data_IF_993727731179
#
_entry.id   IF_993727731179
#
_cell.length_a   1.000
_cell.length_b   1.000
_cell.length_c   1.000
_cell.angle_alpha   90.00
_cell.angle_beta   90.00
_cell.angle_gamma   90.00
#
_symmetry.space_group_name_H-M   'P 1'
#
loop_
_entity.id
_entity.type
_entity.pdbx_description
1 polymer ?
#
# COMPACT_ATOMS: atom_id res chain seq x y z
N UNK A 1 -0.83 0.89 10.56
CA UNK A 1 -0.61 1.63 11.04
C UNK A 1 0.75 2.96 11.14
N UNK A 2 0.53 3.99 10.89
CA UNK A 2 1.57 4.80 10.35
C UNK A 2 2.65 4.98 11.81
N UNK A 3 3.72 4.90 11.39
CA UNK A 3 4.68 5.21 12.25
C UNK A 3 5.41 6.97 11.89
N UNK A 4 5.32 7.80 12.19
CA UNK A 4 6.06 8.97 11.75
C UNK A 4 7.36 9.55 13.46
N UNK A 5 8.42 9.29 12.91
CA UNK A 5 9.47 9.31 13.95
C UNK A 5 9.74 11.14 14.15
N UNK A 6 9.80 11.52 13.09
CA UNK A 6 9.81 13.15 13.35
C UNK A 6 8.50 13.44 13.88
N UNK A 7 7.31 13.03 14.40
CA UNK A 7 6.29 13.58 15.12
C UNK A 7 6.30 13.10 16.31
N UNK A 8 7.21 12.17 16.78
CA UNK A 8 6.49 11.35 18.01
C UNK A 8 5.66 10.26 17.77
N UNK A 9 5.12 9.96 16.80
CA UNK A 9 3.56 9.18 16.99
C UNK A 9 3.56 7.70 16.11
N UNK A 10 2.75 7.05 16.83
CA UNK A 10 1.83 5.89 15.93
C UNK A 10 0.95 5.67 16.26
N UNK A 11 -0.06 6.11 14.41
CA UNK A 11 -1.60 6.45 14.68
C UNK A 11 -1.79 5.13 13.96
N UNK A 12 -2.74 4.55 14.70
CA UNK A 12 -3.75 3.71 13.74
C UNK A 12 -5.14 3.83 13.62
N UNK A 13 -5.48 3.24 12.09
CA UNK A 13 -6.61 3.70 11.90
C UNK A 13 -7.88 2.72 11.46
N UNK A 14 -9.11 3.25 12.52
CA UNK A 14 -9.95 1.64 11.83
C UNK A 14 -9.86 1.49 10.74
N UNK A 15 -10.14 -0.17 10.98
CA UNK A 15 -10.44 -1.00 9.61
C UNK A 15 -11.54 -0.41 9.07
N UNK A 16 -12.48 -0.10 9.17
CA UNK A 16 -13.66 0.34 7.52
C UNK A 16 -12.78 1.43 7.22
N UNK A 17 -11.90 2.60 7.54
CA UNK A 17 -11.57 3.76 7.23
C UNK A 17 -10.29 3.22 6.09
N UNK A 18 -9.31 1.94 6.17
CA UNK A 18 -8.39 1.61 5.36
C UNK A 18 -8.76 0.90 4.10
N UNK A 19 -7.78 1.62 2.98
CA UNK A 19 -8.37 1.46 2.14
C UNK A 19 -6.76 0.75 0.77
N UNK A 20 -7.27 -0.56 0.45
CA UNK A 20 -6.10 -1.35 -0.21
C UNK A 20 -5.79 -0.90 -1.54
N UNK A 21 -5.08 -0.42 -2.41
CA UNK A 21 -4.68 -0.07 -3.75
C UNK A 21 -3.60 -0.92 -4.46
N UNK A 22 -3.60 -1.49 -5.46
CA UNK A 22 -3.05 -1.99 -6.35
C UNK A 22 -2.61 -1.72 -7.60
N UNK A 23 -1.35 -1.08 -8.30
CA UNK A 23 -1.29 -0.49 -9.38
C UNK A 23 -0.60 -1.36 -9.91
N UNK A 24 -0.92 -1.95 -11.16
CA UNK A 24 0.14 -3.57 -12.19
C UNK A 24 0.19 -2.48 -13.24
N UNK A 25 1.51 -2.28 -13.00
CA UNK A 25 2.42 -1.29 -14.72
C UNK A 25 2.51 -2.24 -15.30
N UNK A 26 2.94 -3.28 -15.51
CA UNK A 26 3.91 -4.61 -15.87
C UNK A 26 3.55 -4.41 -17.72
N UNK A 27 2.27 -3.85 -17.74
CA UNK A 27 1.35 -3.53 -19.10
C UNK A 27 1.81 -2.63 -19.79
N UNK A 28 1.91 -1.21 -18.69
CA UNK A 28 1.79 -0.36 -18.98
C UNK A 28 3.36 0.80 -19.42
N UNK A 29 3.88 0.69 -20.60
CA UNK A 29 5.00 1.25 -21.26
C UNK A 29 5.65 2.53 -20.45
N UNK A 30 5.09 3.21 -18.98
CA UNK A 30 5.03 4.73 -19.03
C UNK A 30 5.90 4.08 -17.87
N UNK A 31 7.11 5.25 -17.76
CA UNK A 31 7.79 5.93 -16.94
C UNK A 31 7.64 6.19 -15.18
N UNK A 32 7.13 5.87 -14.86
CA UNK A 32 6.76 5.39 -13.22
C UNK A 32 8.05 4.97 -12.54
N UNK A 33 9.50 5.85 -13.02
CA UNK A 33 10.64 5.38 -12.29
C UNK A 33 11.34 4.30 -12.12
N UNK A 34 10.46 3.20 -12.86
CA UNK A 34 10.86 1.63 -13.02
C UNK A 34 10.24 0.85 -12.17
N UNK A 35 9.00 1.56 -11.45
CA UNK A 35 8.17 0.81 -10.89
C UNK A 35 7.08 -0.21 -11.50
N UNK A 36 6.74 -1.63 -11.73
CA UNK A 36 6.79 -2.56 -12.25
C UNK A 36 4.63 -2.65 -11.52
N UNK A 37 4.95 -2.55 -10.15
CA UNK A 37 4.22 -3.12 -9.50
C UNK A 37 4.12 -2.41 -7.91
N UNK A 38 3.20 -1.76 -7.58
CA UNK A 38 3.14 -0.91 -6.36
C UNK A 38 1.69 -1.40 -5.42
N UNK A 39 1.53 -1.29 -4.35
CA UNK A 39 0.51 -2.30 -3.42
C UNK A 39 0.62 -0.78 -2.13
N UNK A 40 -0.35 -0.03 -1.63
CA UNK A 40 -0.35 1.04 -0.66
C UNK A 40 -1.69 0.75 0.31
N UNK A 41 -1.21 1.00 1.02
CA UNK A 41 -2.94 0.89 2.10
C UNK A 41 -2.65 2.66 2.65
N UNK A 42 -4.02 3.04 2.42
CA UNK A 42 -4.29 4.19 2.47
C UNK A 42 -5.49 4.64 3.91
N UNK A 43 -5.13 5.39 4.92
CA UNK A 43 -6.37 6.08 5.89
C UNK A 43 -7.11 7.05 4.92
N UNK A 44 -8.55 6.48 4.56
CA UNK A 44 -9.15 7.67 4.35
C UNK A 44 -10.29 8.04 5.44
N UNK A 45 -9.40 9.66 5.87
CA UNK A 45 -10.47 10.00 7.03
C UNK A 45 -10.98 11.29 6.65
N UNK A 46 -12.24 11.58 7.03
CA UNK A 46 -12.66 13.44 6.40
C UNK A 46 -11.90 14.28 6.01
N UNK A 47 -10.75 14.25 7.13
CA UNK A 47 -10.18 15.56 7.10
C UNK A 47 -8.80 15.47 6.09
N UNK A 48 -8.24 14.03 6.06
CA UNK A 48 -7.25 13.64 4.89
C UNK A 48 -7.15 12.42 4.82
N UNK A 49 -6.43 12.16 3.45
CA UNK A 49 -5.80 11.07 3.05
C UNK A 49 -4.67 10.25 3.68
N UNK A 50 -4.14 9.34 4.17
CA UNK A 50 -2.76 8.75 4.44
C UNK A 50 -2.00 7.81 4.25
N UNK A 51 -1.36 8.08 3.64
CA UNK A 51 -0.15 6.65 3.40
C UNK A 51 -0.08 6.05 4.40
N UNK A 52 -0.31 4.49 5.01
CA UNK A 52 -0.36 3.99 5.87
C UNK A 52 1.05 2.55 5.62
N UNK A 53 0.76 2.42 4.62
CA UNK A 53 1.94 1.47 4.22
C UNK A 53 2.30 1.55 2.53
N UNK A 54 3.49 0.93 2.30
CA UNK A 54 3.76 0.99 1.10
C UNK A 54 4.67 -0.37 0.61
N UNK A 55 4.53 -0.80 -0.53
CA UNK A 55 5.52 -1.33 -1.39
C UNK A 55 5.79 -1.68 -2.85
N UNK A 56 6.79 -1.32 -3.49
CA UNK A 56 7.61 -1.10 -4.82
C UNK A 56 8.26 -2.23 -5.28
N UNK A 57 7.62 -2.53 -6.53
CA UNK A 57 8.45 -4.00 -6.97
C UNK A 57 9.38 -2.93 -8.56
N UNK A 58 10.53 -3.28 -8.06
CA UNK A 58 11.27 -2.60 -9.56
C UNK A 58 12.13 -3.75 -10.66
N UNK A 59 11.20 -4.72 -9.65
CA UNK A 59 12.06 -6.74 -10.53
C UNK A 59 10.48 -7.37 -10.50
N UNK A 60 10.35 -7.81 -11.49
CA UNK A 60 9.65 -9.33 -11.80
C UNK A 60 9.56 -10.32 -10.53
N UNK A 61 10.56 -10.33 -10.24
CA UNK A 61 10.90 -11.32 -9.61
C UNK A 61 10.35 -11.08 -8.12
N UNK A 62 10.12 -9.71 -7.38
CA UNK A 62 9.93 -9.17 -6.43
C UNK A 62 8.25 -9.50 -6.05
N UNK A 63 7.59 -9.75 -7.47
CA UNK A 63 6.21 -9.64 -7.78
C UNK A 63 5.52 -10.71 -6.91
N UNK A 64 5.90 -12.13 -6.30
CA UNK A 64 5.24 -12.69 -6.06
C UNK A 64 5.33 -12.36 -4.21
N UNK A 65 6.27 -12.05 -3.77
CA UNK A 65 6.37 -11.68 -2.43
C UNK A 65 5.68 -10.18 -2.03
N UNK A 66 4.85 -9.62 -3.27
CA UNK A 66 3.87 -8.41 -2.40
C UNK A 66 2.69 -8.82 -2.57
N UNK A 67 2.61 -9.73 -3.77
CA UNK A 67 1.07 -10.08 -4.38
C UNK A 67 0.48 -11.17 -2.70
N UNK A 68 1.75 -12.37 -2.20
CA UNK A 68 1.29 -12.58 -1.37
C UNK A 68 0.54 -11.69 0.00
N UNK A 69 1.48 -10.49 0.24
CA UNK A 69 1.54 -9.34 1.27
C UNK A 69 0.25 -8.78 0.78
N UNK A 70 -0.04 -8.48 -0.47
CA UNK A 70 -1.23 -7.50 -0.78
C UNK A 70 -2.44 -8.72 -0.42
N UNK A 71 -2.84 -9.88 -0.72
CA UNK A 71 -3.62 -10.65 -0.25
C UNK A 71 -4.09 -11.22 0.88
N UNK A 72 -2.92 -10.90 2.13
CA UNK A 72 -2.99 -11.23 3.58
C UNK A 72 -4.36 -9.92 3.95
N UNK A 73 -3.30 -8.23 3.21
CA UNK A 73 -4.27 -7.28 3.85
C UNK A 73 -5.80 -7.30 3.27
N UNK A 74 -6.15 -8.05 1.98
CA UNK A 74 -7.30 -7.97 1.56
C UNK A 74 -7.89 -9.09 2.37
N UNK A 75 -7.50 -9.80 2.36
CA UNK A 75 -8.45 -11.15 3.80
C UNK A 75 -8.21 -10.44 5.17
N UNK A 76 -8.13 -9.70 5.38
CA UNK A 76 -8.02 -9.14 6.72
C UNK A 76 -8.86 -7.81 6.40
N UNK A 77 -8.88 -7.14 5.61
CA UNK A 77 -10.00 -5.96 5.28
C UNK A 77 -11.28 -6.57 4.81
N UNK A 78 -11.35 -7.74 4.73
CA UNK A 78 -12.97 -8.26 4.11
C UNK A 78 -13.27 -9.34 5.11
N UNK A 79 -12.98 -9.63 6.33
CA UNK A 79 -12.98 -10.78 7.37
C UNK A 79 -13.64 -9.96 8.13
#
# INVERSE_FOLDING_TARGET
MRCSPSEGKMQHFPKHLLHCFVDDNRCECNEHDGVLFRAELFSISPTEEQLCWERCCRSEMEIPDVQSRVARWLSWLNA
#
